data_IF_594245095560
#
_entry.id   IF_594245095560
#
_cell.length_a   1.000
_cell.length_b   1.000
_cell.length_c   1.000
_cell.angle_alpha   90.00
_cell.angle_beta   90.00
_cell.angle_gamma   90.00
#
_symmetry.space_group_name_H-M   'P 1'
#
loop_
_entity.id
_entity.type
_entity.pdbx_description
1 polymer ?
#
# COMPACT_ATOMS: atom_id res chain seq x y z
N UNK A 1 -21.81 -80.89 -5.34
CA UNK A 1 -21.27 -79.82 -4.70
C UNK A 1 -21.23 -78.75 -5.47
N UNK A 2 -22.03 -77.48 -4.89
CA UNK A 2 -22.28 -76.31 -5.60
C UNK A 2 -21.46 -75.35 -4.76
N UNK A 3 -20.22 -75.02 -5.31
CA UNK A 3 -19.53 -73.45 -4.66
C UNK A 3 -20.10 -72.45 -5.07
N UNK A 4 -20.57 -71.86 -4.03
CA UNK A 4 -21.71 -70.57 -3.36
C UNK A 4 -20.37 -69.56 -3.79
N UNK A 5 -20.02 -68.36 -4.53
CA UNK A 5 -18.69 -67.53 -4.79
C UNK A 5 -19.81 -66.13 -4.00
N UNK A 6 -18.90 -65.63 -2.86
CA UNK A 6 -19.78 -64.15 -1.99
C UNK A 6 -18.57 -63.57 -2.76
N UNK A 7 -19.09 -62.57 -3.42
CA UNK A 7 -18.42 -61.42 -3.81
C UNK A 7 -18.70 -60.65 -2.69
N UNK A 8 -17.46 -60.37 -1.78
CA UNK A 8 -17.52 -58.94 -1.22
C UNK A 8 -17.13 -57.64 -1.90
N UNK A 9 -18.29 -56.72 -2.08
CA UNK A 9 -17.86 -55.47 -2.21
C UNK A 9 -17.69 -54.28 -0.94
N UNK A 10 -16.31 -54.13 -0.85
CA UNK A 10 -16.15 -52.64 -0.48
C UNK A 10 -16.40 -51.46 -1.05
N UNK A 11 -17.83 -50.94 -0.18
CA UNK A 11 -17.79 -49.70 -0.57
C UNK A 11 -17.19 -48.91 -0.09
N UNK A 12 -16.10 -48.24 -0.26
CA UNK A 12 -14.68 -47.20 -0.19
C UNK A 12 -16.24 -45.87 -0.28
N UNK A 13 -16.34 -45.49 1.30
CA UNK A 13 -16.56 -44.14 1.42
C UNK A 13 -15.75 -43.32 1.66
N UNK A 14 -15.46 -42.72 0.34
CA UNK A 14 -14.90 -41.42 0.12
C UNK A 14 -16.02 -40.25 1.18
N UNK A 15 -15.22 -40.25 2.28
CA UNK A 15 -15.30 -38.87 3.22
C UNK A 15 -15.44 -38.02 2.92
N UNK A 16 -15.55 -37.10 1.81
CA UNK A 16 -15.74 -35.76 1.18
C UNK A 16 -15.36 -35.04 2.30
N UNK A 17 -14.43 -34.45 2.85
CA UNK A 17 -13.71 -33.59 3.50
C UNK A 17 -14.99 -32.26 3.59
N UNK A 18 -16.00 -32.07 4.54
CA UNK A 18 -16.97 -31.03 3.93
C UNK A 18 -16.06 -29.68 4.43
N UNK A 19 -15.36 -28.85 3.35
CA UNK A 19 -14.86 -28.01 3.89
C UNK A 19 -15.86 -27.10 4.51
N UNK A 20 -15.49 -26.28 5.87
CA UNK A 20 -16.24 -25.91 6.86
C UNK A 20 -16.15 -24.62 5.76
N UNK A 21 -17.29 -23.98 5.54
CA UNK A 21 -17.62 -22.55 4.97
C UNK A 21 -17.32 -21.43 6.37
N UNK A 22 -16.27 -20.69 4.86
CA UNK A 22 -15.45 -19.50 6.26
C UNK A 22 -15.58 -18.42 5.67
N UNK A 23 -16.20 -17.18 6.08
CA UNK A 23 -15.94 -16.02 6.03
C UNK A 23 -14.49 -15.53 5.48
N UNK A 24 -14.47 -14.36 5.06
CA UNK A 24 -13.73 -13.36 4.43
C UNK A 24 -12.89 -12.20 5.81
N UNK A 25 -13.72 -12.21 7.37
CA UNK A 25 -13.93 -11.15 7.57
C UNK A 25 -12.32 -11.29 8.67
N UNK A 26 -12.08 -12.62 9.36
CA UNK A 26 -10.58 -12.64 9.77
C UNK A 26 -9.77 -13.60 9.24
N UNK A 27 -9.85 -13.67 8.12
CA UNK A 27 -8.19 -13.57 7.08
C UNK A 27 -7.38 -12.71 7.53
N UNK A 28 -6.11 -13.33 7.18
CA UNK A 28 -4.72 -12.27 7.08
C UNK A 28 -3.82 -12.61 6.48
N UNK A 29 -3.15 -12.19 6.33
CA UNK A 29 -1.51 -12.37 5.65
C UNK A 29 -0.31 -12.28 5.89
N UNK A 30 0.66 -13.09 6.42
CA UNK A 30 2.00 -12.49 6.46
C UNK A 30 3.17 -12.75 5.72
N UNK A 31 3.95 -11.48 5.22
CA UNK A 31 4.41 -11.94 4.21
C UNK A 31 6.12 -12.48 4.62
N UNK A 32 6.07 -13.26 3.92
CA UNK A 32 7.84 -14.03 4.26
C UNK A 32 8.60 -13.42 2.71
N UNK A 33 9.25 -12.68 3.71
CA UNK A 33 10.43 -12.03 2.29
C UNK A 33 11.35 -12.57 2.07
N UNK A 34 11.95 -13.54 3.55
CA UNK A 34 13.35 -14.09 2.62
C UNK A 34 12.27 -15.47 1.31
N UNK A 35 11.52 -15.72 1.75
CA UNK A 35 10.92 -16.83 0.58
C UNK A 35 10.27 -16.72 -0.23
N UNK A 36 10.20 -15.59 -0.32
CA UNK A 36 9.02 -15.14 -1.05
C UNK A 36 8.04 -15.25 -1.70
N UNK A 37 7.47 -15.59 -0.08
CA UNK A 37 5.79 -16.34 0.01
C UNK A 37 4.82 -15.83 0.94
N UNK A 38 3.76 -16.31 0.81
CA UNK A 38 3.07 -15.54 1.60
C UNK A 38 2.25 -16.88 2.74
N UNK A 39 1.94 -16.74 4.16
CA UNK A 39 1.42 -17.04 5.08
C UNK A 39 -0.30 -16.42 5.41
N UNK A 40 -1.22 -17.24 4.95
CA UNK A 40 -2.53 -16.96 4.84
C UNK A 40 -2.87 -17.66 6.10
N UNK A 41 -3.64 -16.64 7.35
CA UNK A 41 -3.83 -16.60 8.08
C UNK A 41 -5.09 -16.60 9.49
N UNK A 42 -5.82 -17.27 9.90
CA UNK A 42 -6.85 -16.95 10.72
C UNK A 42 -6.45 -16.38 11.94
N UNK A 43 -7.29 -14.86 12.23
CA UNK A 43 -6.68 -13.91 13.07
C UNK A 43 -7.62 -14.08 14.53
N UNK A 44 -8.79 -14.51 14.29
CA UNK A 44 -9.18 -14.56 15.45
C UNK A 44 -9.07 -15.84 16.67
N UNK A 45 -8.37 -17.21 16.10
CA UNK A 45 -7.70 -18.16 16.82
C UNK A 45 -6.09 -18.18 16.48
N UNK A 46 -5.52 -17.09 15.51
CA UNK A 46 -4.25 -16.79 15.25
C UNK A 46 -3.85 -18.32 14.34
N UNK A 47 -4.33 -18.74 13.87
CA UNK A 47 -4.01 -20.16 13.14
C UNK A 47 -3.18 -19.89 11.72
N UNK A 48 -2.31 -20.52 11.47
CA UNK A 48 -2.12 -20.51 9.69
C UNK A 48 -3.05 -21.87 9.14
N UNK A 49 -3.24 -21.02 8.13
CA UNK A 49 -4.65 -21.72 7.38
C UNK A 49 -3.54 -22.52 5.93
N UNK A 50 -3.10 -21.78 5.40
CA UNK A 50 -1.97 -22.16 4.39
C UNK A 50 -0.93 -21.19 3.73
N UNK A 51 -0.09 -21.58 2.80
CA UNK A 51 1.07 -20.86 2.18
C UNK A 51 0.83 -20.62 0.25
N UNK A 52 0.82 -20.19 0.61
CA UNK A 52 1.13 -19.28 -1.22
C UNK A 52 2.51 -18.96 -1.16
N UNK A 53 3.13 -19.88 -2.45
CA UNK A 53 4.39 -19.84 -2.92
C UNK A 53 5.28 -19.33 -4.38
N UNK A 54 6.21 -19.02 -4.31
CA UNK A 54 6.46 -17.91 -6.03
C UNK A 54 6.18 -16.70 -6.68
N UNK A 55 6.29 -15.66 -5.27
CA UNK A 55 5.74 -14.61 -5.63
C UNK A 55 6.95 -13.72 -5.94
N UNK A 56 8.52 -14.50 -5.94
CA UNK A 56 9.24 -13.71 -6.38
C UNK A 56 9.93 -13.17 -5.21
N UNK A 57 10.44 -11.45 -5.49
CA UNK A 57 11.17 -11.01 -4.58
C UNK A 57 10.13 -9.78 -3.50
N UNK A 58 10.06 -10.41 -2.41
CA UNK A 58 9.07 -10.12 -1.60
C UNK A 58 10.10 -9.19 -0.68
N UNK A 59 11.34 -9.09 -0.59
CA UNK A 59 12.54 -8.00 -0.19
C UNK A 59 11.53 -6.38 0.71
N UNK A 60 11.08 -5.79 -0.08
CA UNK A 60 10.14 -4.86 0.14
C UNK A 60 8.61 -5.06 -0.69
N UNK A 61 8.02 -5.73 0.20
CA UNK A 61 6.65 -5.91 -0.31
C UNK A 61 5.51 -5.30 0.64
N UNK A 62 4.17 -5.32 0.00
CA UNK A 62 2.93 -4.72 0.83
C UNK A 62 1.49 -5.03 -0.15
N UNK A 63 0.43 -5.56 0.54
CA UNK A 63 -0.25 -5.90 0.15
C UNK A 63 -1.99 -5.08 0.67
N UNK A 64 -2.40 -5.10 -0.25
CA UNK A 64 -3.77 -4.63 -0.28
C UNK A 64 -4.72 -5.39 -0.42
N UNK A 65 -6.40 -5.67 0.03
CA UNK A 65 -7.46 -6.39 -0.26
C UNK A 65 -8.27 -6.35 -0.86
N UNK A 66 -9.01 -6.95 -1.81
CA UNK A 66 -10.50 -6.72 -2.32
C UNK A 66 -11.02 -6.07 -1.29
N UNK A 67 -11.92 -5.60 -1.65
CA UNK A 67 -13.60 -5.22 -1.07
C UNK A 67 -13.77 -5.77 -0.19
N UNK A 68 -14.43 -6.95 -1.18
CA UNK A 68 -15.00 -8.40 -0.45
C UNK A 68 -13.95 -9.45 0.45
N UNK A 69 -12.87 -8.71 1.01
CA UNK A 69 -11.70 -9.38 1.45
C UNK A 69 -11.43 -11.25 0.92
N UNK A 70 -11.89 -11.51 -0.40
CA UNK A 70 -11.77 -12.83 -0.79
C UNK A 70 -10.14 -13.04 -0.96
N UNK A 71 -10.08 -11.47 -2.23
CA UNK A 71 -8.29 -11.54 -3.40
C UNK A 71 -7.84 -10.71 -1.91
N UNK A 72 -5.99 -10.89 -1.86
CA UNK A 72 -5.37 -10.21 -1.95
C UNK A 72 -4.62 -9.61 -2.97
N UNK A 73 -3.52 -8.79 -3.13
CA UNK A 73 -2.77 -8.15 -4.26
C UNK A 73 -1.51 -7.57 -3.58
N UNK A 74 -0.29 -8.65 -4.08
CA UNK A 74 0.76 -8.41 -3.17
C UNK A 74 1.83 -7.93 -4.29
N UNK A 75 2.35 -6.62 -3.90
CA UNK A 75 3.03 -5.75 -4.83
C UNK A 75 4.81 -6.75 -4.06
N UNK A 76 5.52 -7.22 -5.28
CA UNK A 76 6.68 -7.77 -5.09
C UNK A 76 7.94 -6.17 -5.77
N UNK A 77 8.86 -6.35 -5.02
CA UNK A 77 10.48 -6.26 -5.09
C UNK A 77 10.73 -5.81 -7.10
N UNK A 78 10.26 -7.37 -7.65
CA UNK A 78 10.74 -7.58 -8.72
C UNK A 78 9.50 -6.74 -9.91
N UNK A 79 8.76 -5.68 -9.46
CA UNK A 79 7.67 -5.32 -9.99
C UNK A 79 6.63 -6.45 -10.05
N UNK A 80 6.47 -7.46 -9.63
CA UNK A 80 5.54 -8.63 -9.57
C UNK A 80 4.31 -8.27 -9.03
N UNK A 81 3.28 -8.05 -9.51
CA UNK A 81 1.96 -7.74 -9.07
C UNK A 81 1.40 -9.31 -8.96
N UNK A 82 0.89 -9.89 -7.96
CA UNK A 82 0.49 -11.56 -7.68
C UNK A 82 -1.02 -10.90 -7.21
N UNK A 83 -2.19 -11.81 -7.58
CA UNK A 83 -3.61 -12.34 -7.15
C UNK A 83 -3.31 -12.88 -6.07
N UNK A 84 -3.97 -13.31 -4.94
CA UNK A 84 -4.14 -14.73 -4.49
C UNK A 84 -5.51 -14.45 -3.70
N UNK A 85 -6.23 -15.53 -4.08
CA UNK A 85 -7.74 -16.07 -3.54
C UNK A 85 -7.14 -16.73 -2.01
N UNK A 86 -7.80 -15.85 -1.18
CA UNK A 86 -7.20 -16.18 0.62
C UNK A 86 -8.22 -17.45 0.66
N UNK A 87 -9.63 -17.67 -0.08
CA UNK A 87 -10.42 -18.81 0.40
C UNK A 87 -9.95 -20.11 -0.07
N UNK A 88 -9.27 -20.07 -1.21
CA UNK A 88 -8.83 -21.31 -1.73
C UNK A 88 -7.09 -21.20 -1.57
N UNK A 89 -6.58 -20.22 -0.78
CA UNK A 89 -5.44 -20.52 -0.56
C UNK A 89 -4.26 -20.73 -1.63
N UNK A 90 -4.28 -19.75 -2.88
CA UNK A 90 -3.89 -20.02 -4.01
C UNK A 90 -3.24 -18.66 -4.67
N UNK A 91 -2.61 -18.82 -5.30
CA UNK A 91 -2.33 -17.45 -6.51
C UNK A 91 -3.14 -17.55 -7.75
N UNK A 92 -3.59 -16.67 -8.11
CA UNK A 92 -4.73 -16.40 -8.74
C UNK A 92 -3.94 -16.35 -10.25
N UNK A 93 -3.07 -15.24 -10.56
CA UNK A 93 -2.58 -14.55 -11.10
C UNK A 93 -1.04 -13.76 -11.15
N UNK A 94 -0.38 -14.12 -11.88
CA UNK A 94 1.16 -13.04 -11.23
C UNK A 94 1.43 -12.34 -12.73
N UNK A 95 1.31 -10.70 -12.64
CA UNK A 95 2.38 -10.54 -13.81
C UNK A 95 3.38 -9.82 -13.38
N UNK A 96 4.50 -9.69 -14.29
CA UNK A 96 5.58 -8.71 -13.71
C UNK A 96 5.65 -7.44 -14.74
N UNK A 97 5.54 -6.23 -13.81
CA UNK A 97 4.58 -5.16 -14.73
C UNK A 97 6.23 -4.32 -15.07
N UNK A 98 6.74 -4.13 -14.36
CA UNK A 98 8.49 -3.28 -14.56
C UNK A 98 9.30 -4.18 -13.71
N UNK A 99 10.49 -3.55 -13.29
CA UNK A 99 12.29 -3.81 -13.38
C UNK A 99 12.10 -3.60 -11.45
N UNK A 100 11.26 -2.58 -10.87
CA UNK A 100 11.31 -2.23 -9.22
C UNK A 100 10.26 -1.55 -9.27
N UNK A 101 9.45 -2.12 -8.17
CA UNK A 101 8.23 -1.31 -7.71
C UNK A 101 8.34 -1.70 -6.39
N UNK A 102 7.51 -0.82 -5.31
CA UNK A 102 7.10 -0.75 -3.91
C UNK A 102 6.23 -0.70 -3.58
N UNK A 103 5.33 -1.01 -4.51
CA UNK A 103 3.49 -0.85 -3.33
C UNK A 103 2.51 -0.50 -4.32
N UNK A 104 1.77 -0.46 -3.97
CA UNK A 104 0.64 0.14 -5.21
C UNK A 104 -1.31 -0.02 -4.05
N UNK A 105 -2.02 0.61 -4.82
CA UNK A 105 -3.15 1.12 -4.35
C UNK A 105 -4.79 0.04 -4.50
N UNK A 106 -5.74 -0.28 -4.08
CA UNK A 106 -6.70 -0.81 -4.75
C UNK A 106 -7.78 0.61 -4.58
N UNK A 107 -9.03 0.52 -6.10
CA UNK A 107 -9.87 1.92 -5.92
C UNK A 107 -10.82 0.98 -5.21
N UNK A 108 -11.87 2.84 -5.09
CA UNK A 108 -12.58 2.36 -4.26
C UNK A 108 -14.02 1.48 -4.07
N UNK A 109 -13.88 1.76 -5.44
CA UNK A 109 -14.95 0.17 -6.17
C UNK A 109 -14.15 -1.11 -6.33
N UNK A 110 -13.04 -1.51 -5.76
CA UNK A 110 -12.17 -2.41 -6.10
C UNK A 110 -12.18 -2.63 -7.28
N UNK A 111 -12.39 -2.26 -8.64
CA UNK A 111 -12.18 -2.45 -10.03
C UNK A 111 -11.38 -2.62 -10.47
N UNK A 112 -10.08 -1.66 -9.75
CA UNK A 112 -8.84 -1.18 -10.34
C UNK A 112 -7.43 -1.33 -9.04
N UNK A 113 -6.45 -2.02 -9.79
CA UNK A 113 -5.51 -1.95 -8.82
C UNK A 113 -4.05 -1.45 -9.41
N UNK A 114 -3.66 -0.34 -8.78
CA UNK A 114 -2.32 0.75 -9.27
C UNK A 114 -1.45 -0.10 -8.57
N UNK A 115 -0.12 0.38 -9.29
CA UNK A 115 1.68 0.21 -8.76
C UNK A 115 2.06 0.98 -8.78
N UNK A 116 2.88 1.41 -7.91
CA UNK A 116 3.77 2.65 -7.93
C UNK A 116 5.55 1.66 -8.50
N UNK A 117 6.23 2.51 -9.29
CA UNK A 117 7.10 2.02 -9.60
C UNK A 117 8.91 3.06 -9.59
N UNK A 118 9.60 2.41 -9.09
CA UNK A 118 11.08 3.32 -8.90
C UNK A 118 11.55 3.29 -10.34
N UNK A 119 11.73 1.93 -10.79
CA UNK A 119 12.17 1.94 -12.60
C UNK A 119 11.48 0.91 -12.94
N UNK A 120 11.02 1.57 -14.80
CA UNK A 120 11.51 2.80 -14.87
C UNK A 120 10.87 4.32 -14.48
N UNK A 121 9.70 4.37 -13.13
CA UNK A 121 9.49 5.09 -12.60
C UNK A 121 7.68 5.47 -13.16
N UNK A 122 6.91 5.61 -12.44
CA UNK A 122 5.30 6.03 -13.07
C UNK A 122 4.54 4.85 -11.96
N UNK A 123 3.00 4.80 -12.82
CA UNK A 123 1.82 4.19 -12.27
C UNK A 123 1.73 3.40 -13.46
N UNK A 124 1.41 1.80 -12.83
CA UNK A 124 0.63 0.96 -13.73
C UNK A 124 -0.55 0.55 -13.11
N UNK A 125 -1.65 0.38 -14.15
CA UNK A 125 -3.17 0.05 -13.62
C UNK A 125 -3.63 -0.55 -13.94
N UNK A 126 -4.11 -1.62 -13.36
CA UNK A 126 -4.42 -2.87 -13.90
C UNK A 126 -5.87 -3.56 -13.66
N UNK A 127 -7.05 -4.50 -14.14
CA UNK A 127 -8.11 -4.69 -13.69
C UNK A 127 -7.89 -5.63 -12.78
N UNK A 128 -8.71 -5.18 -11.29
CA UNK A 128 -8.61 -6.29 -10.18
C UNK A 128 -9.01 -7.86 -10.23
N UNK A 129 -9.94 -7.75 -11.96
CA UNK A 129 -10.40 -9.20 -11.69
C UNK A 129 -9.30 -9.50 -12.54
N UNK A 130 -8.91 -9.49 -13.85
CA UNK A 130 -7.96 -10.12 -14.58
C UNK A 130 -6.29 -9.45 -14.56
N UNK A 131 -6.17 -9.17 -14.16
CA UNK A 131 -4.53 -8.28 -13.72
C UNK A 131 -4.53 -7.62 -15.32
N UNK A 132 -4.79 -7.39 -16.55
CA UNK A 132 -5.12 -7.05 -17.55
C UNK A 132 -4.79 -5.38 -17.61
N UNK A 133 -3.82 -5.21 -18.06
CA UNK A 133 -3.22 -3.22 -18.08
C UNK A 133 -4.08 -2.57 -18.50
N UNK A 134 -4.68 -1.44 -18.15
CA UNK A 134 -5.64 -0.65 -17.93
C UNK A 134 -4.83 0.53 -19.10
N UNK A 135 -4.00 0.84 -17.59
CA UNK A 135 -3.38 2.35 -18.03
C UNK A 135 -1.62 2.17 -17.28
N UNK A 136 -1.03 3.21 -18.09
CA UNK A 136 0.18 3.65 -18.21
C UNK A 136 0.63 4.90 -18.18
N UNK A 137 1.10 5.33 -16.75
CA UNK A 137 1.14 6.35 -16.44
C UNK A 137 2.55 6.98 -16.20
N UNK A 138 3.41 7.01 -17.02
CA UNK A 138 4.98 7.89 -17.35
C UNK A 138 4.98 8.76 -16.06
N UNK A 139 5.66 8.44 -15.38
CA UNK A 139 6.18 9.83 -13.93
C UNK A 139 6.94 10.96 -14.95
N UNK A 140 6.89 11.66 -15.71
CA UNK A 140 7.53 12.44 -16.44
C UNK A 140 7.59 13.77 -16.00
N UNK A 141 8.56 14.10 -15.13
CA UNK A 141 9.02 15.19 -14.21
C UNK A 141 8.06 16.73 -15.51
N UNK A 142 7.24 17.52 -14.41
CA UNK A 142 6.94 18.89 -15.24
C UNK A 142 8.13 19.28 -15.98
N UNK A 143 9.35 19.73 -15.54
CA UNK A 143 10.44 20.20 -16.13
C UNK A 143 11.23 20.14 -17.14
N UNK A 144 10.76 18.34 -17.48
CA UNK A 144 11.33 17.88 -18.32
C UNK A 144 12.41 16.82 -17.98
N UNK A 145 13.09 17.23 -16.45
CA UNK A 145 13.84 16.13 -15.87
C UNK A 145 14.30 14.92 -16.11
N UNK A 146 13.21 13.89 -16.99
CA UNK A 146 13.38 12.65 -16.76
C UNK A 146 11.92 12.04 -16.38
N UNK A 147 12.48 10.89 -16.43
CA UNK A 147 11.36 10.12 -15.29
C UNK A 147 11.62 10.12 -13.89
N UNK A 148 10.65 9.92 -13.01
CA UNK A 148 10.88 9.99 -11.35
C UNK A 148 10.29 8.58 -11.18
N UNK A 149 11.08 8.21 -9.67
CA UNK A 149 10.56 7.32 -8.95
C UNK A 149 8.87 7.62 -8.26
N UNK A 150 8.04 7.20 -8.35
CA UNK A 150 6.42 7.16 -7.75
C UNK A 150 6.54 6.56 -6.42
N UNK A 151 6.26 7.14 -5.30
CA UNK A 151 5.92 7.00 -4.04
C UNK A 151 4.80 7.66 -3.51
N UNK A 152 4.50 6.65 -1.88
CA UNK A 152 3.38 7.67 -1.77
C UNK A 152 1.89 7.53 -2.16
N UNK A 153 1.55 5.84 -2.97
CA UNK A 153 0.59 5.72 -4.01
C UNK A 153 -0.80 5.36 -3.28
N UNK A 154 -2.06 5.88 -3.42
CA UNK A 154 -3.47 6.04 -2.23
C UNK A 154 -3.81 5.90 -3.14
N UNK A 155 -5.17 5.27 -2.86
CA UNK A 155 -6.70 5.45 -3.75
C UNK A 155 -7.06 6.78 -2.82
N UNK A 156 -8.14 7.29 -3.27
CA UNK A 156 -8.64 8.13 -3.14
C UNK A 156 -10.17 8.28 -3.59
N UNK A 157 -11.73 9.06 -3.01
CA UNK A 157 -12.72 8.79 -3.18
C UNK A 157 -12.88 9.51 -4.30
N UNK A 158 -13.82 9.06 -5.64
CA UNK A 158 -14.13 8.86 -6.60
C UNK A 158 -13.29 8.48 -7.95
N UNK A 159 -12.65 7.57 -7.78
CA UNK A 159 -11.74 6.56 -8.44
C UNK A 159 -10.57 7.31 -8.96
N UNK A 160 -9.76 7.57 -8.15
CA UNK A 160 -8.63 8.40 -8.00
C UNK A 160 -7.61 7.59 -7.35
N UNK A 161 -6.19 7.63 -8.04
CA UNK A 161 -5.01 7.72 -7.50
C UNK A 161 -4.36 8.78 -7.52
N UNK A 162 -3.68 8.81 -6.26
CA UNK A 162 -2.67 10.11 -5.70
C UNK A 162 -1.49 9.42 -5.49
N UNK A 163 -0.51 10.15 -5.81
CA UNK A 163 0.86 9.72 -5.83
C UNK A 163 1.72 10.97 -5.67
N UNK A 164 3.45 10.85 -4.99
CA UNK A 164 4.24 11.49 -5.36
C UNK A 164 5.35 11.11 -6.40
N UNK A 165 5.97 12.24 -7.19
CA UNK A 165 6.46 12.02 -7.74
C UNK A 165 8.13 12.56 -6.71
N UNK A 166 9.03 11.62 -6.53
CA UNK A 166 10.10 11.49 -5.16
C UNK A 166 11.47 12.51 -5.82
N UNK A 167 11.61 12.51 -7.15
CA UNK A 167 13.25 13.15 -7.60
C UNK A 167 12.38 14.25 -8.77
N UNK A 168 11.17 14.45 -8.78
CA UNK A 168 10.80 15.91 -8.79
C UNK A 168 9.74 16.62 -8.24
N UNK A 169 9.59 16.43 -7.04
CA UNK A 169 8.89 17.19 -5.88
C UNK A 169 7.94 17.53 -6.34
N UNK A 170 6.39 16.42 -6.97
CA UNK A 170 5.48 17.07 -7.31
C UNK A 170 4.52 15.83 -6.81
N UNK A 171 3.26 16.36 -6.74
CA UNK A 171 1.88 15.30 -6.39
C UNK A 171 0.88 15.43 -7.39
N UNK A 172 0.81 14.04 -7.93
CA UNK A 172 -0.25 13.99 -9.16
C UNK A 172 -1.35 12.91 -8.87
N UNK A 173 -2.59 13.87 -9.14
CA UNK A 173 -3.98 12.82 -8.74
C UNK A 173 -4.08 12.75 -10.33
N UNK A 174 -4.53 11.06 -10.73
CA UNK A 174 -5.16 10.37 -11.76
C UNK A 174 -6.31 9.78 -11.53
N UNK A 175 -7.18 10.60 -12.47
CA UNK A 175 -8.68 10.17 -11.99
C UNK A 175 -9.06 9.78 -13.39
N UNK A 176 -9.71 8.25 -12.46
CA UNK A 176 -10.53 7.00 -13.28
C UNK A 176 -12.00 7.41 -13.44
N UNK A 177 -12.89 8.35 -12.62
CA UNK A 177 -14.41 8.54 -12.82
C UNK A 177 -15.06 8.35 -13.96
N UNK A 178 -14.16 8.82 -15.15
CA UNK A 178 -14.65 8.59 -16.40
C UNK A 178 -14.67 7.10 -17.69
N UNK A 179 -13.93 6.05 -16.45
CA UNK A 179 -14.12 5.15 -16.96
C UNK A 179 -11.90 4.58 -17.16
N UNK A 180 -12.11 3.47 -18.26
CA UNK A 180 -10.55 3.16 -18.70
C UNK A 180 -9.38 4.88 -18.83
N UNK A 181 -10.25 5.63 -19.53
CA UNK A 181 -9.59 7.05 -19.97
C UNK A 181 -9.39 7.88 -18.90
N UNK A 182 -7.92 8.06 -18.03
CA UNK A 182 -7.92 9.16 -17.20
C UNK A 182 -7.51 10.61 -17.50
N UNK A 183 -7.89 11.37 -16.59
CA UNK A 183 -6.95 12.94 -16.65
C UNK A 183 -6.02 12.81 -15.33
N UNK A 184 -4.92 13.88 -15.73
CA UNK A 184 -4.06 14.19 -14.27
C UNK A 184 -4.18 15.35 -14.07
N UNK A 185 -4.39 15.51 -13.01
CA UNK A 185 -3.38 16.87 -12.09
C UNK A 185 -1.93 16.73 -11.40
N UNK A 186 -1.95 18.18 -11.60
CA UNK A 186 0.34 17.59 -11.56
C UNK A 186 -0.07 19.15 -10.61
N UNK A 187 0.79 18.94 -9.51
CA UNK A 187 1.00 19.95 -8.48
C UNK A 187 2.58 19.42 -8.62
N UNK A 188 3.21 20.50 -8.84
CA UNK A 188 4.75 21.05 -9.28
C UNK A 188 5.08 21.63 -8.20
N UNK A 189 6.39 21.79 -7.36
CA UNK A 189 7.02 22.69 -6.58
C UNK A 189 6.49 22.16 -5.31
N UNK A 190 6.16 21.01 -4.86
CA UNK A 190 5.60 20.58 -3.46
C UNK A 190 6.29 20.47 -2.26
N UNK A 191 7.94 20.52 -2.83
CA UNK A 191 9.11 20.26 -1.70
C UNK A 191 10.09 19.19 -2.08
N UNK A 192 10.97 19.19 -1.37
CA UNK A 192 12.23 18.17 -1.85
C UNK A 192 11.99 16.56 -1.61
N UNK A 193 12.39 15.47 -2.18
CA UNK A 193 12.25 14.63 -2.52
C UNK A 193 10.81 13.75 -1.64
N UNK A 194 9.49 14.49 -2.14
CA UNK A 194 8.16 14.04 -1.36
C UNK A 194 8.99 12.16 -1.13
N UNK A 195 8.48 12.30 0.13
CA UNK A 195 8.90 10.00 0.26
C UNK A 195 7.67 8.91 0.21
N UNK A 196 6.53 9.48 1.43
CA UNK A 196 5.73 8.67 1.14
C UNK A 196 4.18 9.41 1.55
N UNK A 197 2.83 8.75 1.99
CA UNK A 197 1.77 9.38 1.32
C UNK A 197 0.71 8.96 2.08
N UNK A 198 0.29 9.55 2.96
CA UNK A 198 -1.24 9.43 3.71
C UNK A 198 -2.26 10.20 2.75
N UNK A 199 -3.57 9.12 2.82
CA UNK A 199 -4.90 9.88 2.88
C UNK A 199 -5.67 10.40 4.22
N UNK A 200 -6.31 11.13 4.74
CA UNK A 200 -6.87 11.20 5.93
C UNK A 200 -8.49 10.22 5.78
N UNK A 201 -8.95 9.84 6.91
CA UNK A 201 -9.78 9.00 7.15
C UNK A 201 -11.04 9.65 6.59
N UNK A 202 -11.44 10.39 5.89
CA UNK A 202 -12.70 11.75 5.59
C UNK A 202 -12.40 11.71 4.02
N UNK A 203 -10.74 11.38 3.93
CA UNK A 203 -10.60 11.51 2.52
C UNK A 203 -10.31 12.64 1.49
N UNK A 204 -10.07 13.46 2.41
CA UNK A 204 -10.01 15.41 2.29
C UNK A 204 -8.42 15.74 1.73
N UNK A 205 -7.67 14.79 2.51
CA UNK A 205 -6.50 15.62 2.71
C UNK A 205 -5.72 14.33 2.28
N UNK A 206 -4.51 14.61 1.36
CA UNK A 206 -3.51 14.22 0.82
C UNK A 206 -2.43 14.47 1.34
N UNK A 207 -1.27 13.64 2.34
CA UNK A 207 -0.18 14.66 2.74
C UNK A 207 1.25 13.51 2.06
N UNK A 208 2.06 14.01 1.84
CA UNK A 208 3.49 13.73 1.39
C UNK A 208 4.52 14.22 2.25
N UNK A 209 5.26 13.04 3.27
CA UNK A 209 5.98 13.27 3.59
C UNK A 209 7.19 14.25 3.00
N UNK A 210 8.36 15.14 3.77
CA UNK A 210 9.44 15.48 2.83
C UNK A 210 10.92 15.05 3.26
N UNK A 211 11.41 14.03 2.38
CA UNK A 211 12.64 13.52 3.11
C UNK A 211 13.61 14.00 2.34
N UNK A 212 14.04 15.65 1.48
CA UNK A 212 15.01 16.69 1.37
C UNK A 212 14.92 17.22 1.98
N UNK A 213 13.92 17.37 2.94
CA UNK A 213 13.29 19.09 4.00
C UNK A 213 12.85 18.65 5.12
N UNK A 214 12.83 19.41 6.26
CA UNK A 214 11.82 19.27 7.13
C UNK A 214 10.18 19.86 6.66
N UNK A 215 9.17 19.06 7.57
CA UNK A 215 7.77 19.66 7.04
C UNK A 215 7.22 18.73 6.26
N UNK A 216 6.01 19.26 5.66
CA UNK A 216 5.26 17.97 5.15
C UNK A 216 4.38 18.83 3.73
N UNK A 217 4.43 18.23 2.84
CA UNK A 217 3.10 19.02 1.52
C UNK A 217 1.67 18.16 1.83
N UNK A 218 0.86 19.12 1.75
CA UNK A 218 -0.65 19.02 1.65
C UNK A 218 -1.46 19.56 1.21
N UNK A 219 -1.97 18.28 0.06
CA UNK A 219 -3.71 18.73 -0.88
C UNK A 219 -4.42 18.84 -0.33
N UNK A 220 -5.68 20.03 -0.09
CA UNK A 220 -6.92 19.48 -0.37
C UNK A 220 -7.52 19.03 -1.62
N UNK A 221 -8.09 17.56 -1.45
CA UNK A 221 -8.46 16.75 -2.65
C UNK A 221 -10.17 17.60 -2.66
N UNK A 222 -10.66 18.11 -2.35
CA UNK A 222 -12.02 18.87 -2.14
C UNK A 222 -11.96 20.21 -2.93
N UNK A 223 -10.19 20.82 -2.49
CA UNK A 223 -10.51 22.15 -3.29
C UNK A 223 -8.60 21.93 -4.15
N UNK A 224 -8.30 21.08 -4.58
CA UNK A 224 -7.41 21.19 -5.28
C UNK A 224 -6.69 22.52 -6.28
N UNK A 225 -7.54 23.22 -6.46
CA UNK A 225 -6.83 24.48 -7.23
C UNK A 225 -6.23 25.43 -6.03
N UNK A 226 -6.76 25.33 -5.00
CA UNK A 226 -5.63 25.93 -4.38
C UNK A 226 -4.15 25.32 -4.07
N UNK A 227 -3.89 24.17 -4.71
CA UNK A 227 -2.65 24.16 -4.80
C UNK A 227 -1.94 23.18 -3.21
N UNK A 228 -1.14 22.94 -3.17
CA UNK A 228 -0.27 22.48 -2.15
C UNK A 228 0.14 23.31 -0.85
N UNK A 229 0.12 23.19 0.20
CA UNK A 229 0.02 24.26 1.28
C UNK A 229 1.36 22.96 2.24
N UNK A 230 2.10 23.73 2.83
CA UNK A 230 3.18 23.29 4.26
C UNK A 230 2.61 23.28 5.26
N UNK A 231 2.74 22.19 5.70
CA UNK A 231 2.10 22.07 7.42
C UNK A 231 3.48 21.16 8.62
N UNK A 232 3.44 21.33 9.37
CA UNK A 232 4.33 20.67 10.54
C UNK A 232 5.65 21.25 10.06
N UNK A 233 6.35 22.15 10.07
CA UNK A 233 6.90 22.90 9.67
C UNK A 233 8.79 22.42 9.71
N UNK A 234 8.43 22.12 11.46
CA UNK A 234 9.61 21.40 12.52
C UNK A 234 9.57 19.71 12.18
N UNK A 235 8.48 18.92 11.44
CA UNK A 235 8.85 17.55 11.46
C UNK A 235 9.89 17.19 10.17
N UNK A 236 10.60 16.37 10.95
CA UNK A 236 11.40 15.36 10.08
C UNK A 236 12.24 15.48 10.30
N UNK A 237 14.02 15.74 9.14
CA UNK A 237 15.07 15.28 9.29
C UNK A 237 15.57 14.98 10.42
N UNK A 238 15.69 16.26 10.98
CA UNK A 238 16.90 17.28 11.57
C UNK A 238 17.57 17.35 11.46
N UNK A 239 18.72 17.62 12.22
CA UNK A 239 20.09 18.18 12.04
C UNK A 239 20.99 16.88 12.69
N UNK A 240 20.93 16.12 12.90
CA UNK A 240 21.91 14.69 13.22
C UNK A 240 21.53 14.06 11.46
N UNK A 241 23.32 13.52 11.49
CA UNK A 241 23.49 12.73 10.25
C UNK A 241 23.32 11.02 10.97
N UNK A 242 22.53 10.52 11.08
CA UNK A 242 21.96 9.28 11.67
C UNK A 242 22.64 8.34 10.99
N UNK A 243 23.50 6.84 10.85
CA UNK A 243 23.86 5.97 10.33
C UNK A 243 22.51 6.00 9.28
N UNK A 244 21.29 5.57 9.79
CA UNK A 244 20.07 5.13 8.93
C UNK A 244 19.68 5.93 9.05
N UNK A 245 19.09 7.09 7.81
CA UNK A 245 18.19 8.28 8.16
C UNK A 245 17.06 7.72 6.94
N UNK A 246 15.71 7.60 7.49
CA UNK A 246 14.92 7.47 6.98
C UNK A 246 13.45 8.42 7.51
N UNK A 247 12.86 9.14 6.73
CA UNK A 247 11.73 9.49 7.26
C UNK A 247 10.60 8.83 7.85
N UNK A 248 9.73 8.75 9.05
CA UNK A 248 8.63 7.24 8.79
C UNK A 248 7.83 7.42 7.87
N UNK A 249 7.61 6.04 7.65
CA UNK A 249 6.17 5.76 7.02
C UNK A 249 5.00 6.41 7.18
N UNK A 250 4.61 7.43 6.58
CA UNK A 250 3.28 7.96 7.13
C UNK A 250 2.17 7.09 8.10
N UNK A 251 1.97 5.69 7.10
CA UNK A 251 1.25 4.90 7.47
C UNK A 251 1.56 4.09 9.09
N UNK A 252 2.89 4.54 9.06
CA UNK A 252 3.08 4.56 10.41
C UNK A 252 2.79 5.63 11.97
N UNK A 253 1.65 6.41 11.64
CA UNK A 253 1.46 6.94 12.26
C UNK A 253 -0.02 6.38 13.39
N UNK A 254 -0.28 6.95 14.64
CA UNK A 254 -1.16 6.56 15.21
C UNK A 254 -2.22 7.57 15.56
N UNK A 255 -3.21 7.19 16.16
CA UNK A 255 -4.44 8.73 16.41
C UNK A 255 -4.49 7.92 17.70
N UNK A 256 -4.83 8.37 19.01
CA UNK A 256 -5.15 8.04 19.95
C UNK A 256 -6.19 9.23 20.58
N UNK A 257 -7.50 9.28 20.48
CA UNK A 257 -8.68 10.18 20.84
C UNK A 257 -8.35 11.39 19.90
N UNK A 258 -8.03 12.46 20.07
CA UNK A 258 -7.81 13.85 19.86
C UNK A 258 -6.62 13.92 19.13
N UNK A 259 -5.64 13.21 18.95
CA UNK A 259 -4.33 13.66 18.83
C UNK A 259 -3.54 12.76 18.14
N UNK A 260 -2.91 13.42 17.06
CA UNK A 260 -2.18 11.82 16.02
C UNK A 260 -0.66 12.13 16.77
N UNK A 261 -0.12 11.23 16.59
CA UNK A 261 1.26 10.95 17.20
C UNK A 261 2.60 10.27 16.02
N UNK A 262 3.47 11.50 15.49
CA UNK A 262 3.92 11.29 14.58
C UNK A 262 5.53 11.04 15.39
N UNK A 263 6.01 9.75 14.45
CA UNK A 263 7.63 9.45 14.94
C UNK A 263 8.27 10.46 13.91
N UNK A 264 9.15 11.21 14.74
CA UNK A 264 10.14 12.15 13.95
C UNK A 264 11.67 11.55 14.54
N UNK A 265 12.10 10.75 12.93
CA UNK A 265 13.19 9.82 13.18
C UNK A 265 14.29 10.56 13.03
N UNK A 266 14.68 11.71 12.75
CA UNK A 266 15.68 12.24 12.66
C UNK A 266 15.84 13.49 13.88
N UNK A 267 14.91 13.14 14.69
CA UNK A 267 14.90 14.13 15.81
C UNK A 267 15.13 13.34 17.40
N UNK A 268 14.67 11.92 17.23
CA UNK A 268 14.89 11.23 18.39
C UNK A 268 13.58 11.79 19.19
N UNK A 269 11.91 12.17 18.22
CA UNK A 269 10.83 12.33 19.26
C UNK A 269 9.47 11.76 18.63
N UNK A 270 8.74 11.53 19.42
CA UNK A 270 7.22 11.56 18.52
C UNK A 270 6.48 12.85 18.74
N UNK A 271 6.37 13.30 17.86
CA UNK A 271 4.91 14.98 17.85
C UNK A 271 3.45 14.33 17.93
N UNK A 272 2.91 15.47 18.90
CA UNK A 272 1.39 15.22 19.29
C UNK A 272 1.26 16.27 18.19
N UNK A 273 -0.09 15.92 17.47
CA UNK A 273 -0.47 16.59 16.81
C UNK A 273 -1.81 17.26 16.32
N UNK A 274 -2.67 18.31 16.81
CA UNK A 274 -4.09 18.53 16.41
C UNK A 274 -4.31 18.22 14.81
N UNK A 275 -5.77 17.16 14.98
CA UNK A 275 -6.07 17.10 13.52
C UNK A 275 -7.19 18.48 12.93
N UNK A 276 -6.92 18.18 11.60
CA UNK A 276 -7.56 19.45 11.53
C UNK A 276 -6.77 20.82 11.09
N UNK A 277 -6.25 20.86 12.45
CA UNK A 277 -5.62 22.23 11.94
C UNK A 277 -4.01 21.49 12.36
N UNK A 278 -4.01 20.98 12.43
CA UNK A 278 -2.33 20.17 12.12
C UNK A 278 -1.17 20.82 12.97
N UNK A 279 -1.74 21.44 13.82
CA UNK A 279 -0.59 21.87 14.73
C UNK A 279 -0.27 21.42 15.59
N UNK A 280 1.25 21.48 16.00
CA UNK A 280 1.92 20.44 16.81
C UNK A 280 1.33 21.23 18.14
N UNK A 281 1.28 20.70 19.09
CA UNK A 281 0.37 20.77 20.73
C UNK A 281 1.05 19.85 21.63
N UNK A 282 2.62 19.00 21.39
CA UNK A 282 3.58 18.60 22.47
C UNK A 282 4.12 17.49 21.71
N UNK A 283 5.97 16.91 22.42
CA UNK A 283 6.66 16.48 21.56
C UNK A 283 6.74 15.50 23.10
N UNK A 284 7.26 13.97 22.65
CA UNK A 284 7.49 13.00 23.33
C UNK A 284 9.43 12.53 22.73
N UNK A 285 9.84 12.96 23.89
CA UNK A 285 11.58 12.31 23.55
C UNK A 285 11.36 10.92 23.76
N UNK A 286 12.03 10.22 22.77
CA UNK A 286 12.48 9.00 22.93
C UNK A 286 13.71 8.59 22.62
N UNK A 287 14.19 7.18 23.03
CA UNK A 287 15.25 6.54 22.98
C UNK A 287 15.41 5.75 21.17
N UNK A 288 16.70 6.69 20.46
CA UNK A 288 16.78 6.49 19.10
C UNK A 288 15.87 6.98 18.20
N UNK A 289 15.63 6.66 17.12
CA UNK A 289 15.05 6.34 16.04
C UNK A 289 13.91 5.96 16.37
N UNK A 290 12.23 6.40 16.24
CA UNK A 290 11.34 6.32 16.20
C UNK A 290 10.51 6.19 14.52
N UNK A 291 10.43 5.22 14.20
CA UNK A 291 9.58 4.38 13.12
C UNK A 291 7.97 4.44 13.24
N UNK A 292 7.56 3.84 14.12
CA UNK A 292 6.05 3.82 13.96
C UNK A 292 5.63 3.68 15.31
N UNK A 293 4.42 4.33 15.28
CA UNK A 293 3.65 4.61 16.65
C UNK A 293 2.50 3.26 16.83
N UNK A 294 1.94 3.38 17.37
CA UNK A 294 1.04 1.98 17.49
C UNK A 294 -0.23 2.42 19.00
N UNK A 295 -1.52 2.55 18.40
CA UNK A 295 -2.64 3.05 19.22
C UNK A 295 -3.78 1.96 19.76
#
# INVERSE_FOLDING_TARGET
MRFLAFVLMLFSSAAGAQGVTRGTGDLGLIIERAQGSIQIIETTNRTVLGRVDGLGDLSHASAVYARDGRYAFIFGRDGGLSKIDLLEQRMVNRVVQSGNSIGGAISQDGSLVAVSNYKPGGVKVFSAASLELIANIPAQASDGSGLSKVVGLVDAPGQRFIFSLYDAGEIWIADFSKGPKFTLTKHSSIGELPYDGLITDDGRYYIAGLFGEDGMAMLDLWQPEKGVRRILDNYGRGEEKLPVYKMPHLEGWARAGDVIFLPAVGRHEVLMVEPGSWREVGRIAVHGQPIFAVA
#
